data_IF_006172892728
#
_entry.id   IF_006172892728
#
_cell.length_a   1.000
_cell.length_b   1.000
_cell.length_c   1.000
_cell.angle_alpha   90.00
_cell.angle_beta   90.00
_cell.angle_gamma   90.00
#
_symmetry.space_group_name_H-M   'P 1'
#
loop_
_entity.id
_entity.type
_entity.pdbx_description
1 polymer ?
#
# COMPACT_ATOMS: atom_id res chain seq x y z
N UNK A 1 -52.27 -23.69 -27.18
CA UNK A 1 -50.83 -23.98 -27.81
C UNK A 1 -51.24 -23.35 -29.09
N UNK A 2 -50.84 -21.99 -29.49
CA UNK A 2 -51.03 -21.24 -30.45
C UNK A 2 -49.32 -20.04 -30.81
N UNK A 3 -48.96 -20.37 -31.51
CA UNK A 3 -47.32 -19.87 -31.87
C UNK A 3 -48.22 -18.71 -32.87
N UNK A 4 -47.56 -17.42 -32.53
CA UNK A 4 -47.78 -16.00 -33.14
C UNK A 4 -46.34 -15.31 -32.82
N UNK A 5 -45.31 -15.37 -33.54
CA UNK A 5 -44.91 -14.80 -34.83
C UNK A 5 -44.20 -13.14 -34.42
N UNK A 6 -43.19 -12.79 -33.88
CA UNK A 6 -42.21 -11.68 -33.81
C UNK A 6 -42.65 -10.95 -35.33
N UNK A 7 -43.27 -9.85 -35.36
CA UNK A 7 -43.18 -8.59 -35.75
C UNK A 7 -43.78 -7.37 -35.74
N UNK A 8 -43.03 -6.22 -34.85
CA UNK A 8 -42.94 -5.04 -35.78
C UNK A 8 -41.80 -3.79 -35.52
N UNK A 9 -41.27 -3.14 -36.88
CA UNK A 9 -40.38 -2.06 -36.44
C UNK A 9 -40.83 -0.75 -36.34
N UNK A 10 -40.50 -0.27 -35.27
CA UNK A 10 -39.92 1.44 -35.36
C UNK A 10 -40.48 2.77 -35.46
N UNK A 11 -40.56 3.33 -34.04
CA UNK A 11 -40.65 4.60 -34.36
C UNK A 11 -41.62 5.67 -34.56
N UNK A 12 -42.11 6.60 -33.38
CA UNK A 12 -43.03 7.89 -33.35
C UNK A 12 -42.17 8.35 -31.99
N UNK A 13 -40.80 9.12 -31.62
CA UNK A 13 -40.20 10.36 -31.87
C UNK A 13 -41.21 11.31 -30.33
N UNK A 14 -40.33 11.37 -29.43
CA UNK A 14 -40.53 12.48 -28.16
C UNK A 14 -41.62 13.05 -27.73
N UNK A 15 -41.38 12.89 -26.30
CA UNK A 15 -41.27 14.18 -25.13
C UNK A 15 -40.73 13.80 -23.90
N UNK A 16 -39.74 14.44 -23.42
CA UNK A 16 -38.71 13.63 -22.16
C UNK A 16 -39.37 14.75 -20.90
N UNK A 17 -39.71 13.85 -19.96
CA UNK A 17 -38.36 13.62 -19.05
C UNK A 17 -38.15 12.37 -18.02
N UNK A 18 -37.14 11.88 -17.95
CA UNK A 18 -36.40 11.32 -16.89
C UNK A 18 -34.72 10.86 -17.26
N UNK A 19 -33.56 10.89 -16.72
CA UNK A 19 -32.77 11.04 -16.40
C UNK A 19 -31.89 9.83 -17.80
N UNK A 20 -31.03 10.33 -17.58
CA UNK A 20 -30.29 9.03 -18.43
C UNK A 20 -28.98 8.73 -17.52
N UNK A 21 -28.92 7.56 -17.23
CA UNK A 21 -27.86 7.01 -16.19
C UNK A 21 -26.68 7.02 -17.24
N UNK A 22 -25.80 7.72 -16.52
CA UNK A 22 -24.57 8.35 -17.71
C UNK A 22 -23.98 6.69 -17.05
N UNK A 23 -23.57 6.03 -18.36
CA UNK A 23 -22.35 5.27 -18.00
C UNK A 23 -21.01 5.99 -17.57
N UNK A 24 -21.19 5.97 -16.53
CA UNK A 24 -19.97 6.09 -15.48
C UNK A 24 -18.90 4.97 -15.56
N UNK A 25 -18.02 4.94 -16.52
CA UNK A 25 -16.88 4.05 -16.62
C UNK A 25 -16.40 3.74 -15.07
N UNK A 26 -17.12 3.17 -14.34
CA UNK A 26 -16.37 2.68 -13.11
C UNK A 26 -14.92 2.38 -13.42
N UNK A 27 -14.33 3.05 -12.62
CA UNK A 27 -12.71 2.65 -13.10
C UNK A 27 -12.38 1.51 -11.69
N UNK A 28 -12.33 0.54 -12.54
CA UNK A 28 -11.72 -0.46 -11.67
C UNK A 28 -10.66 -0.57 -10.76
N UNK A 29 -10.58 0.59 -9.88
CA UNK A 29 -9.67 0.66 -9.50
C UNK A 29 -9.79 -0.05 -7.95
N UNK A 30 -10.18 -1.68 -8.52
CA UNK A 30 -9.71 -2.78 -7.72
C UNK A 30 -8.11 -2.97 -7.57
N UNK A 31 -7.23 -1.75 -7.54
CA UNK A 31 -5.63 -1.76 -7.21
C UNK A 31 -5.83 -3.27 -5.71
N UNK A 32 -5.53 -4.37 -5.97
CA UNK A 32 -5.35 -5.16 -5.34
C UNK A 32 -4.14 -5.10 -4.33
N UNK A 33 -4.59 -4.24 -3.07
CA UNK A 33 -3.59 -3.14 -1.91
C UNK A 33 -3.03 -5.12 -1.66
N UNK A 34 -1.20 -5.05 -2.05
CA UNK A 34 -0.51 -6.17 -1.92
C UNK A 34 -0.68 -5.98 -0.08
N UNK A 35 -0.75 -7.18 0.46
CA UNK A 35 -0.62 -6.81 1.79
C UNK A 35 1.15 -7.21 1.96
N UNK A 36 1.67 -6.89 2.91
CA UNK A 36 3.34 -7.19 3.30
C UNK A 36 2.57 -8.43 4.74
N UNK A 37 3.53 -9.08 4.39
CA UNK A 37 3.83 -10.29 5.52
C UNK A 37 5.73 -10.61 5.85
N UNK A 38 5.40 -10.82 7.32
CA UNK A 38 6.74 -11.26 7.78
C UNK A 38 7.93 -11.90 6.40
N UNK A 39 7.07 -12.38 5.78
CA UNK A 39 7.77 -13.14 4.88
C UNK A 39 8.28 -12.24 3.10
N UNK A 40 8.03 -11.71 3.45
CA UNK A 40 8.37 -10.40 2.72
C UNK A 40 9.34 -9.29 2.98
N UNK A 41 9.87 -9.26 4.50
CA UNK A 41 11.10 -8.62 4.61
C UNK A 41 12.29 -8.99 4.33
N UNK A 42 12.64 -10.09 3.51
CA UNK A 42 14.05 -10.25 2.70
C UNK A 42 13.83 -9.50 1.58
N UNK A 43 12.38 -9.22 0.68
CA UNK A 43 12.19 -8.25 -0.77
C UNK A 43 12.50 -6.88 -0.01
N UNK A 44 11.93 -6.41 1.29
CA UNK A 44 11.97 -4.72 1.63
C UNK A 44 13.18 -4.39 2.02
N UNK A 45 14.23 -5.68 2.63
CA UNK A 45 15.40 -5.12 2.71
C UNK A 45 16.46 -4.81 1.42
N UNK A 46 15.57 -5.60 0.71
CA UNK A 46 16.30 -5.20 -0.60
C UNK A 46 16.23 -4.04 -1.58
N UNK A 47 15.26 -3.65 -1.52
CA UNK A 47 14.67 -2.11 -1.85
C UNK A 47 15.11 -1.18 -1.08
N UNK A 48 14.89 -1.80 0.05
CA UNK A 48 15.59 -0.07 0.77
C UNK A 48 16.82 0.02 0.64
N UNK A 49 17.64 -0.80 0.17
CA UNK A 49 18.93 -1.30 0.06
C UNK A 49 19.64 -0.33 -0.62
N UNK A 50 18.93 -0.88 -2.49
CA UNK A 50 18.96 -0.89 -3.52
C UNK A 50 18.65 1.24 -3.52
N UNK A 51 17.79 1.44 -3.34
CA UNK A 51 17.39 2.77 -2.77
C UNK A 51 18.23 3.32 -2.11
N UNK A 52 19.06 3.34 -1.60
CA UNK A 52 20.64 3.22 -0.63
C UNK A 52 19.86 3.72 0.85
N UNK A 53 18.98 3.45 1.20
CA UNK A 53 18.12 3.64 2.83
C UNK A 53 19.18 3.79 3.80
N UNK A 54 19.62 4.89 4.22
CA UNK A 54 20.63 5.50 5.29
C UNK A 54 19.60 4.41 6.77
N UNK A 55 20.21 3.46 7.13
CA UNK A 55 19.69 2.71 8.61
C UNK A 55 19.42 3.36 9.89
N UNK A 56 20.83 4.43 9.57
CA UNK A 56 20.80 5.27 11.08
C UNK A 56 19.20 5.79 11.08
N UNK A 57 18.49 5.97 10.30
CA UNK A 57 17.01 6.41 10.19
C UNK A 57 16.40 5.31 10.66
N UNK A 58 16.28 4.03 11.50
CA UNK A 58 15.39 3.07 11.01
C UNK A 58 14.34 3.50 12.74
N UNK A 59 14.86 4.15 13.34
CA UNK A 59 14.24 4.73 14.57
C UNK A 59 13.17 5.40 14.34
N UNK A 60 13.43 6.43 13.56
CA UNK A 60 12.12 7.60 12.96
C UNK A 60 11.31 6.62 12.15
N UNK A 61 11.77 5.86 10.99
CA UNK A 61 11.08 5.63 10.01
C UNK A 61 10.03 3.91 11.01
N UNK A 62 10.42 3.32 12.02
CA UNK A 62 9.46 2.66 13.25
C UNK A 62 8.00 3.04 13.42
N UNK A 63 8.67 4.76 14.00
CA UNK A 63 7.70 5.51 14.29
C UNK A 63 6.42 5.89 13.52
N UNK A 64 7.06 6.43 12.18
CA UNK A 64 5.87 6.90 11.05
C UNK A 64 5.53 5.63 10.47
N UNK A 65 5.99 4.27 10.81
CA UNK A 65 5.24 2.99 10.42
C UNK A 65 3.97 2.25 11.42
N UNK A 66 3.63 3.50 12.71
CA UNK A 66 3.16 3.38 13.67
C UNK A 66 3.32 2.20 14.59
N UNK A 67 4.70 1.85 14.96
CA UNK A 67 5.78 1.15 16.02
C UNK A 67 5.27 1.80 17.04
N UNK A 68 5.34 1.69 18.28
CA UNK A 68 5.02 2.22 19.66
C UNK A 68 6.75 2.48 19.51
N UNK A 69 7.03 3.22 20.63
CA UNK A 69 8.22 3.83 20.91
C UNK A 69 9.14 2.77 21.90
N UNK A 70 8.60 2.56 22.98
CA UNK A 70 8.94 0.97 23.77
C UNK A 70 9.91 0.51 23.04
N UNK A 71 8.83 -0.43 22.12
CA UNK A 71 9.62 -1.22 21.04
C UNK A 71 10.95 -0.89 20.55
N UNK A 72 10.27 0.42 20.06
CA UNK A 72 12.01 0.87 19.38
C UNK A 72 13.12 1.07 20.12
N UNK A 73 12.75 1.38 21.49
CA UNK A 73 13.70 1.34 22.61
C UNK A 73 14.36 -0.03 23.40
N UNK A 74 13.53 -0.73 23.10
CA UNK A 74 13.95 -2.49 23.07
C UNK A 74 14.48 -2.99 22.06
N UNK A 75 14.09 -2.79 21.02
CA UNK A 75 15.08 -3.00 19.60
C UNK A 75 16.53 -2.28 20.14
N UNK A 76 16.63 -0.79 20.01
CA UNK A 76 17.68 -0.23 20.29
C UNK A 76 18.91 -0.77 21.81
N UNK A 77 18.27 -1.35 22.50
CA UNK A 77 18.70 -2.07 24.07
C UNK A 77 19.48 -3.00 23.50
N UNK A 78 18.75 -3.74 22.56
CA UNK A 78 19.30 -4.98 22.86
C UNK A 78 20.29 -5.34 21.31
N UNK A 79 20.12 -4.45 20.44
CA UNK A 79 20.98 -4.20 19.32
C UNK A 79 22.57 -2.84 19.52
N UNK A 80 23.03 -2.45 20.11
CA UNK A 80 23.56 -1.47 20.71
C UNK A 80 24.57 -0.79 19.50
N UNK A 81 24.31 0.27 18.40
CA UNK A 81 25.33 0.70 17.65
C UNK A 81 25.18 -0.32 16.10
N UNK A 82 24.38 -1.23 16.32
CA UNK A 82 23.66 -2.18 14.90
C UNK A 82 22.74 -1.69 14.45
N UNK A 83 22.82 -0.54 13.44
CA UNK A 83 21.75 -0.15 12.86
C UNK A 83 21.21 -0.88 12.02
N UNK A 84 22.22 -1.93 10.88
CA UNK A 84 21.83 -2.55 10.04
C UNK A 84 20.57 -3.34 10.96
N UNK A 85 21.16 -4.29 11.74
CA UNK A 85 19.97 -5.10 12.39
C UNK A 85 19.01 -4.59 13.53
N UNK A 86 18.84 -2.83 14.01
CA UNK A 86 17.87 -2.35 14.39
C UNK A 86 16.87 -2.32 13.51
N UNK A 87 17.38 -1.85 12.13
CA UNK A 87 16.59 -1.80 11.29
C UNK A 87 15.43 -3.15 10.32
N UNK A 88 16.65 -4.23 10.48
CA UNK A 88 15.63 -5.26 10.36
C UNK A 88 14.40 -5.81 11.58
N UNK A 89 14.86 -5.43 12.69
CA UNK A 89 14.37 -6.14 13.85
C UNK A 89 12.94 -5.02 13.80
N UNK A 90 13.29 -3.50 13.50
CA UNK A 90 11.99 -2.94 13.47
C UNK A 90 11.02 -2.91 12.28
N UNK A 91 11.20 -3.63 11.43
CA UNK A 91 10.88 -4.08 9.72
C UNK A 91 9.78 -5.05 10.32
N UNK A 92 10.69 -6.09 10.62
CA UNK A 92 10.19 -7.49 11.00
C UNK A 92 8.82 -7.29 12.03
N UNK A 93 9.21 -6.48 12.94
CA UNK A 93 8.05 -6.22 14.08
C UNK A 93 6.88 -5.32 13.13
N UNK A 94 7.19 -4.67 12.75
CA UNK A 94 6.20 -4.03 11.77
C UNK A 94 5.41 -4.73 10.99
N UNK A 95 6.00 -5.77 10.30
CA UNK A 95 5.41 -6.81 9.33
C UNK A 95 4.32 -7.91 10.13
N UNK A 96 4.70 -8.00 11.40
CA UNK A 96 4.33 -8.66 12.88
C UNK A 96 2.76 -8.36 12.80
N UNK A 97 2.77 -7.05 13.40
CA UNK A 97 2.10 -5.75 14.07
C UNK A 97 0.71 -5.52 13.40
N UNK A 98 1.20 -4.86 12.36
CA UNK A 98 0.62 -4.22 11.12
C UNK A 98 -0.55 -5.42 9.86
N UNK A 99 -1.62 -5.62 10.45
CA UNK A 99 -2.09 -6.30 9.15
C UNK A 99 -2.62 -5.27 8.03
N UNK A 100 -2.47 -4.07 8.18
CA UNK A 100 -2.21 -3.92 6.66
C UNK A 100 -1.26 -2.79 6.59
N UNK A 101 -0.08 -3.75 6.96
CA UNK A 101 1.21 -3.21 6.49
C UNK A 101 1.05 -3.01 4.69
N UNK A 102 2.02 -2.19 3.89
CA UNK A 102 1.84 -1.91 2.20
C UNK A 102 3.30 -1.48 1.83
N UNK A 103 3.51 -2.26 0.72
CA UNK A 103 4.34 -0.67 -0.13
C UNK A 103 4.38 0.53 -0.27
N UNK A 104 3.05 1.17 -0.32
CA UNK A 104 2.58 2.77 -0.16
C UNK A 104 3.26 3.08 1.40
N UNK A 105 2.75 2.57 2.91
CA UNK A 105 2.74 2.58 3.65
C UNK A 105 4.57 2.72 4.03
N UNK A 106 5.27 1.70 3.49
CA UNK A 106 6.97 2.37 3.76
C UNK A 106 6.85 3.23 2.62
N UNK A 107 6.99 3.55 2.03
CA UNK A 107 7.28 4.59 0.81
C UNK A 107 6.51 5.74 1.46
N UNK A 108 5.64 6.43 2.29
CA UNK A 108 5.35 7.20 3.08
C UNK A 108 5.75 7.59 3.98
N UNK A 109 6.34 6.38 5.28
CA UNK A 109 7.30 6.38 6.11
C UNK A 109 8.58 6.83 5.55
N UNK A 110 9.41 6.49 4.40
CA UNK A 110 10.46 6.68 3.71
C UNK A 110 10.21 8.09 3.14
N UNK A 111 9.75 8.47 2.75
CA UNK A 111 9.23 10.33 2.45
C UNK A 111 9.59 10.95 3.74
N UNK A 112 8.89 10.47 4.52
CA UNK A 112 8.72 11.19 5.69
C UNK A 112 9.89 11.11 6.96
N UNK A 113 11.15 10.45 6.69
CA UNK A 113 12.53 10.72 7.57
C UNK A 113 13.48 10.98 6.30
N UNK A 114 12.39 11.94 5.12
CA UNK A 114 13.40 12.41 3.71
C UNK A 114 14.99 11.47 3.41
N UNK A 115 14.15 10.31 3.09
CA UNK A 115 14.71 8.90 1.99
C UNK A 115 13.68 8.95 0.94
N UNK A 116 13.36 10.36 -0.24
CA UNK A 116 12.64 10.34 -1.14
C UNK A 116 12.92 9.50 -1.83
N UNK A 117 14.27 9.21 -2.42
CA UNK A 117 14.86 8.20 -3.20
C UNK A 117 14.81 6.92 -2.70
N UNK A 118 14.63 6.21 -1.66
CA UNK A 118 13.90 5.03 -1.67
C UNK A 118 12.20 5.09 -1.70
N UNK A 119 11.53 6.79 -1.31
CA UNK A 119 9.77 6.47 -1.52
C UNK A 119 10.04 5.97 -2.93
N UNK A 120 10.48 6.97 -3.87
CA UNK A 120 10.37 6.73 -5.47
C UNK A 120 10.19 5.73 -5.92
N UNK A 121 11.46 4.53 -5.48
CA UNK A 121 12.11 3.62 -5.72
C UNK A 121 10.88 2.54 -5.29
N UNK A 122 10.19 2.58 -4.22
CA UNK A 122 9.17 2.05 -4.17
C UNK A 122 8.11 1.93 -4.53
N UNK A 123 7.71 2.80 -5.40
CA UNK A 123 6.11 2.89 -6.15
C UNK A 123 6.48 2.97 -7.79
#
# INVERSE_FOLDING_TARGET
>A
MTSMELELTIEKVISAPDYSPTEISESNDDQQKVILTIRDLVEILRVLKDGHFQTIKWFDLGLYLGLIHNDLKVIETNYPRDAERCLRECLAKWLTDDIEATWEKLAIAASEVGEISVAEYIK
#
